data_IF_245946442605
#
_entry.id   IF_245946442605
#
_cell.length_a   1.000
_cell.length_b   1.000
_cell.length_c   1.000
_cell.angle_alpha   90.00
_cell.angle_beta   90.00
_cell.angle_gamma   90.00
#
_symmetry.space_group_name_H-M   'P 1'
#
loop_
_entity.id
_entity.type
_entity.pdbx_description
1 polymer ?
#
# COMPACT_ATOMS: atom_id res chain seq x y z
N UNK A 1 -51.14 -29.97 -17.93
CA UNK A 1 -50.02 -29.80 -16.96
C UNK A 1 -48.78 -30.42 -17.63
N UNK A 2 -47.38 -30.41 -17.95
CA UNK A 2 -47.31 -29.80 -17.13
C UNK A 2 -45.72 -29.14 -18.65
N UNK A 3 -45.67 -28.11 -18.49
CA UNK A 3 -45.07 -26.87 -19.48
C UNK A 3 -43.62 -26.79 -18.51
N UNK A 4 -42.62 -27.58 -18.64
CA UNK A 4 -41.69 -27.09 -17.54
C UNK A 4 -40.43 -28.19 -17.95
N UNK A 5 -39.90 -27.91 -19.21
CA UNK A 5 -38.41 -28.32 -19.45
C UNK A 5 -37.67 -27.45 -20.59
N UNK A 6 -37.70 -26.24 -19.79
CA UNK A 6 -36.71 -25.27 -21.15
C UNK A 6 -35.93 -24.78 -19.79
N UNK A 7 -34.86 -25.48 -19.35
CA UNK A 7 -33.73 -25.10 -18.11
C UNK A 7 -32.77 -24.44 -18.88
N UNK A 8 -32.46 -23.15 -18.88
CA UNK A 8 -32.20 -21.87 -18.76
C UNK A 8 -30.79 -22.49 -19.46
N UNK A 9 -30.23 -21.85 -20.66
CA UNK A 9 -28.68 -22.05 -20.90
C UNK A 9 -28.01 -20.41 -19.98
N UNK A 10 -26.86 -21.02 -20.07
CA UNK A 10 -26.02 -19.95 -19.67
C UNK A 10 -25.03 -19.81 -18.04
N UNK A 11 -24.59 -21.06 -18.00
CA UNK A 11 -23.85 -21.33 -16.69
C UNK A 11 -22.20 -21.23 -17.00
N UNK A 12 -22.08 -20.80 -18.12
CA UNK A 12 -20.32 -21.42 -18.51
C UNK A 12 -19.63 -20.14 -19.05
N UNK A 13 -19.91 -18.72 -18.84
CA UNK A 13 -19.67 -17.59 -19.02
C UNK A 13 -19.45 -16.44 -17.59
N UNK A 14 -18.94 -16.59 -16.99
CA UNK A 14 -18.04 -15.99 -16.16
C UNK A 14 -16.88 -16.66 -14.72
N UNK A 15 -15.93 -17.05 -15.97
CA UNK A 15 -15.22 -17.25 -14.84
C UNK A 15 -13.85 -16.31 -15.51
N UNK A 16 -14.14 -15.33 -16.39
CA UNK A 16 -13.28 -14.34 -17.01
C UNK A 16 -13.65 -13.33 -16.38
N UNK A 17 -13.67 -13.05 -15.10
CA UNK A 17 -13.52 -11.26 -14.31
C UNK A 17 -11.99 -11.23 -13.67
N UNK A 18 -11.34 -11.65 -14.60
CA UNK A 18 -10.39 -10.19 -14.36
C UNK A 18 -9.77 -10.46 -13.33
N UNK A 19 -8.27 -10.70 -12.97
CA UNK A 19 -7.77 -10.97 -12.54
C UNK A 19 -6.78 -9.73 -13.01
N UNK A 20 -7.26 -8.36 -12.92
CA UNK A 20 -6.52 -7.02 -13.08
C UNK A 20 -5.50 -7.00 -11.57
N UNK A 21 -4.36 -8.09 -11.40
CA UNK A 21 -3.44 -7.66 -11.19
C UNK A 21 -3.04 -6.63 -11.87
N UNK A 22 -3.20 -5.10 -11.82
CA UNK A 22 -2.80 -3.97 -11.94
C UNK A 22 -1.58 -3.97 -11.28
N UNK A 23 -0.36 -3.94 -11.51
CA UNK A 23 0.72 -4.31 -11.48
C UNK A 23 0.57 -2.98 -10.14
N UNK A 24 0.67 -2.99 -8.63
CA UNK A 24 0.36 -1.72 -8.09
C UNK A 24 1.60 -1.23 -8.15
N UNK A 25 1.91 0.32 -8.38
CA UNK A 25 3.19 0.63 -8.99
C UNK A 25 3.53 1.05 -7.84
N UNK A 26 4.97 0.04 -7.79
CA UNK A 26 5.42 -0.02 -6.14
C UNK A 26 6.74 0.84 -6.49
N UNK A 27 7.03 1.74 -5.86
CA UNK A 27 8.49 2.47 -5.70
C UNK A 27 8.75 2.47 -3.81
N UNK A 28 10.25 2.69 -3.97
CA UNK A 28 10.76 2.67 -2.84
C UNK A 28 10.60 4.18 -2.22
N UNK A 29 9.85 4.62 -1.32
CA UNK A 29 9.92 5.97 -0.85
C UNK A 29 10.72 5.53 0.26
N UNK A 30 11.85 6.93 0.60
CA UNK A 30 13.02 7.08 1.44
C UNK A 30 12.51 9.02 2.23
N UNK A 31 12.66 8.62 3.35
CA UNK A 31 12.85 10.35 3.94
C UNK A 31 14.07 10.36 4.77
N UNK A 32 14.83 11.30 5.27
CA UNK A 32 15.50 12.04 5.97
C UNK A 32 15.22 12.61 7.29
N UNK A 33 15.99 12.45 8.29
CA UNK A 33 15.71 13.37 9.38
C UNK A 33 16.90 13.68 10.29
N UNK A 34 16.25 14.65 11.08
CA UNK A 34 18.38 15.18 11.12
C UNK A 34 17.89 15.42 12.57
N UNK A 35 18.35 15.07 13.92
CA UNK A 35 18.33 15.75 15.12
C UNK A 35 19.89 15.66 16.23
N UNK A 36 20.36 16.20 17.02
CA UNK A 36 21.50 16.32 18.28
C UNK A 36 21.61 14.78 19.06
N UNK A 37 20.08 14.18 19.25
CA UNK A 37 19.94 12.82 19.67
C UNK A 37 19.57 11.81 19.33
N UNK A 38 19.69 10.83 18.53
CA UNK A 38 19.64 9.40 18.07
C UNK A 38 18.23 8.90 17.69
N UNK A 39 17.78 9.10 19.14
CA UNK A 39 16.29 8.32 18.90
C UNK A 39 15.47 9.97 18.18
N UNK A 40 15.40 10.90 18.39
CA UNK A 40 14.90 11.88 17.88
C UNK A 40 15.37 12.20 16.45
N UNK A 41 16.52 11.85 15.63
CA UNK A 41 16.70 11.72 14.37
C UNK A 41 15.91 10.50 13.81
N UNK A 42 15.76 9.42 14.09
CA UNK A 42 14.91 8.06 13.96
C UNK A 42 13.55 8.71 14.03
N UNK A 43 13.04 9.02 14.88
CA UNK A 43 11.46 9.79 15.15
C UNK A 43 11.34 10.60 13.57
N UNK A 44 12.08 11.32 13.53
CA UNK A 44 11.41 12.64 12.83
C UNK A 44 11.76 11.91 10.96
N UNK A 45 13.27 10.61 11.17
CA UNK A 45 12.92 10.33 9.47
C UNK A 45 11.61 9.70 9.28
N UNK A 46 11.65 8.69 10.22
CA UNK A 46 10.22 7.71 9.89
C UNK A 46 8.93 8.35 9.85
N UNK A 47 8.65 8.98 10.88
CA UNK A 47 7.14 10.03 10.82
C UNK A 47 7.58 11.03 9.08
N UNK A 48 8.45 11.60 8.66
CA UNK A 48 8.90 12.24 7.18
C UNK A 48 8.50 11.12 6.16
N UNK A 49 9.24 10.14 6.77
CA UNK A 49 8.70 8.92 5.43
C UNK A 49 7.25 8.47 5.34
N UNK A 50 6.31 8.39 6.55
CA UNK A 50 5.06 8.08 6.49
C UNK A 50 4.48 9.77 5.68
N UNK A 51 4.65 10.71 6.07
CA UNK A 51 3.60 12.41 5.51
C UNK A 51 4.14 11.58 3.78
N UNK A 52 5.77 11.35 3.89
CA UNK A 52 5.86 11.33 1.80
C UNK A 52 5.12 10.38 1.35
N UNK A 53 5.05 9.23 2.15
CA UNK A 53 4.32 8.28 1.75
C UNK A 53 2.66 8.63 1.15
N UNK A 54 2.06 8.91 2.54
CA UNK A 54 0.74 9.65 2.37
C UNK A 54 0.66 10.59 1.77
N UNK A 55 1.33 11.68 1.22
CA UNK A 55 1.72 12.81 0.65
C UNK A 55 1.11 12.33 -0.74
N UNK A 56 2.51 11.53 -1.29
CA UNK A 56 2.15 10.85 -2.36
C UNK A 56 0.50 9.77 -3.01
N UNK A 57 0.09 10.01 -2.17
CA UNK A 57 -1.28 9.13 -1.87
C UNK A 57 -0.78 7.21 -2.24
N UNK A 58 0.28 7.01 -1.23
CA UNK A 58 0.99 5.77 -1.65
C UNK A 58 0.71 4.84 -0.21
N UNK A 59 0.36 3.82 -0.49
CA UNK A 59 0.24 2.94 1.19
C UNK A 59 1.81 1.93 1.29
N UNK A 60 2.45 2.12 2.11
CA UNK A 60 3.57 1.44 2.92
C UNK A 60 3.37 0.05 2.54
N UNK A 61 4.19 -0.75 2.07
CA UNK A 61 4.26 -2.26 2.12
C UNK A 61 5.73 -3.10 2.73
N UNK A 62 5.49 -3.85 3.35
CA UNK A 62 6.59 -4.25 4.55
C UNK A 62 6.98 -3.69 5.59
N UNK A 63 8.55 -3.88 5.97
CA UNK A 63 9.07 -2.92 7.36
C UNK A 63 9.82 -1.85 6.72
N UNK A 64 9.91 -1.16 7.60
CA UNK A 64 10.63 0.38 7.37
C UNK A 64 12.29 0.10 7.88
N UNK A 65 13.25 0.58 6.93
CA UNK A 65 14.38 0.33 6.79
C UNK A 65 15.05 1.19 7.42
N UNK A 66 15.78 1.40 8.41
CA UNK A 66 15.92 3.07 8.88
C UNK A 66 18.11 2.73 9.03
N UNK A 67 18.57 3.82 8.81
CA UNK A 67 20.40 3.73 9.15
C UNK A 67 20.32 5.45 9.41
N UNK A 68 21.01 5.27 10.64
CA UNK A 68 21.66 6.71 11.15
C UNK A 68 23.21 6.89 10.84
N UNK A 69 23.58 7.82 10.47
CA UNK A 69 25.10 8.43 10.54
C UNK A 69 25.19 9.64 11.40
N UNK A 70 26.64 9.77 11.94
CA UNK A 70 27.65 11.03 12.64
C UNK A 70 27.41 11.14 13.97
N UNK A 71 28.54 11.60 14.33
CA UNK A 71 28.86 11.78 15.58
C UNK A 71 28.55 13.05 16.73
N UNK A 72 28.08 14.16 15.58
CA UNK A 72 27.67 15.26 16.30
C UNK A 72 26.01 15.45 16.10
N UNK A 73 25.33 16.01 14.76
CA UNK A 73 24.38 15.92 14.17
C UNK A 73 24.53 14.68 13.37
N UNK A 74 22.98 13.90 14.06
CA UNK A 74 22.46 12.49 13.59
C UNK A 74 21.83 12.57 12.59
N UNK A 75 22.10 12.15 11.30
CA UNK A 75 21.36 12.04 9.70
C UNK A 75 20.59 10.58 9.91
N UNK A 76 19.80 10.21 10.40
CA UNK A 76 18.54 9.40 9.96
C UNK A 76 18.03 8.83 8.68
N UNK A 77 17.75 7.85 7.46
CA UNK A 77 17.58 7.78 6.61
C UNK A 77 16.39 6.52 6.71
N UNK A 78 15.21 7.07 6.29
CA UNK A 78 14.04 5.62 6.65
C UNK A 78 13.77 5.72 5.54
N UNK A 79 13.42 4.30 4.93
CA UNK A 79 12.77 3.50 3.64
C UNK A 79 12.21 2.78 3.62
N UNK A 80 11.43 2.43 2.84
CA UNK A 80 10.17 1.38 2.74
C UNK A 80 9.44 1.40 1.25
N UNK A 81 8.95 0.57 1.12
CA UNK A 81 8.59 0.18 -0.32
C UNK A 81 6.92 0.43 -0.05
N UNK A 82 6.76 1.56 -0.84
CA UNK A 82 5.00 2.07 -0.98
C UNK A 82 4.34 2.37 -2.57
N UNK A 83 3.01 1.46 -2.56
CA UNK A 83 2.67 1.34 -4.00
C UNK A 83 1.17 2.22 -3.74
N UNK A 84 0.87 2.65 -5.17
CA UNK A 84 -0.22 3.13 -5.29
C UNK A 84 -1.42 1.78 -4.54
N UNK A 85 -2.00 2.41 -4.17
CA UNK A 85 -3.52 2.08 -3.37
C UNK A 85 -3.53 0.79 -4.50
N UNK A 86 -3.42 -0.53 -4.15
CA UNK A 86 -3.46 -1.83 -4.86
C UNK A 86 -5.29 -2.05 -4.56
N UNK A 87 -6.08 -1.56 -5.06
CA UNK A 87 -7.15 -1.42 -5.73
C UNK A 87 -7.97 -1.07 -3.46
N UNK A 88 -9.22 -0.75 -3.80
CA UNK A 88 -10.15 -0.43 -2.79
C UNK A 88 -10.63 -1.76 -2.92
N UNK A 89 -10.27 -2.61 -1.33
CA UNK A 89 -10.96 -3.82 -1.00
C UNK A 89 -12.23 -3.92 -1.70
N UNK A 90 -12.60 -4.86 -2.54
CA UNK A 90 -13.56 -4.79 -3.20
C UNK A 90 -15.16 -4.33 -2.51
N UNK A 91 -15.70 -3.19 -2.03
CA UNK A 91 -16.08 -2.86 -1.09
C UNK A 91 -17.63 -3.00 -2.30
N UNK A 92 -18.73 -3.55 -1.62
CA UNK A 92 -19.80 -3.49 -1.87
C UNK A 92 -20.80 -2.30 -0.83
N UNK A 93 -20.65 -1.08 -1.84
CA UNK A 93 -21.10 -0.33 -0.81
C UNK A 93 -19.96 0.36 0.03
N UNK A 94 -20.40 1.29 0.82
CA UNK A 94 -19.29 2.27 1.78
C UNK A 94 -18.69 1.16 2.95
N UNK A 95 -19.19 -0.18 3.07
CA UNK A 95 -18.74 -0.86 4.48
C UNK A 95 -18.47 -2.18 4.06
N UNK A 96 -19.11 -2.97 3.03
CA UNK A 96 -18.61 -4.37 2.84
C UNK A 96 -17.01 -4.51 1.77
N UNK A 97 -16.06 -4.69 2.36
CA UNK A 97 -14.74 -4.92 2.29
C UNK A 97 -14.46 -5.99 1.98
N UNK A 98 -14.19 -6.80 1.50
CA UNK A 98 -13.54 -8.13 0.79
C UNK A 98 -12.07 -8.27 0.77
#
# INVERSE_FOLDING_TARGET
MQVFKLGFVAAVMVSGLSAMAQAAECTRVGAIGDNVTHDLAVLFSTNALKNTIAGRGLIGKGPVKTTCTGSGMIECHSSQMACKGGTPASCLGAWLCF
#
